data_IF_732469428106
#
_entry.id   IF_732469428106
#
_cell.length_a   1.000
_cell.length_b   1.000
_cell.length_c   1.000
_cell.angle_alpha   90.00
_cell.angle_beta   90.00
_cell.angle_gamma   90.00
#
_symmetry.space_group_name_H-M   'P 1'
#
loop_
_entity.id
_entity.type
_entity.pdbx_description
1 polymer ?
#
# COMPACT_ATOMS: atom_id res chain seq x y z
N UNK A 1 16.96 -5.06 -14.67
CA UNK A 1 15.74 -6.32 -15.70
C UNK A 1 14.46 -5.41 -15.03
N UNK A 2 13.97 -5.02 -16.04
CA UNK A 2 12.86 -4.59 -16.55
C UNK A 2 11.78 -4.69 -15.38
N UNK A 3 10.85 -3.61 -15.01
CA UNK A 3 9.40 -3.93 -14.45
C UNK A 3 8.59 -3.98 -15.47
N UNK A 4 7.75 -5.05 -15.11
CA UNK A 4 6.39 -5.28 -16.07
C UNK A 4 4.93 -4.75 -15.56
N UNK A 5 5.04 -3.61 -16.27
CA UNK A 5 3.98 -2.31 -16.05
C UNK A 5 2.43 -3.29 -16.22
N UNK A 6 1.72 -2.86 -14.78
CA UNK A 6 0.17 -3.65 -14.66
C UNK A 6 -0.81 -2.40 -14.69
N UNK A 7 -0.52 -1.73 -13.58
CA UNK A 7 -0.95 -0.07 -13.98
C UNK A 7 -0.49 0.86 -14.00
N UNK A 8 -0.68 1.42 -15.30
CA UNK A 8 0.50 3.08 -15.57
C UNK A 8 -0.57 4.24 -14.76
N UNK A 9 0.01 4.62 -14.11
CA UNK A 9 -0.60 6.28 -13.90
C UNK A 9 0.28 7.12 -14.54
N UNK A 10 0.04 8.22 -14.27
CA UNK A 10 0.74 10.04 -14.84
C UNK A 10 2.53 9.84 -14.48
N UNK A 11 2.72 9.64 -13.47
CA UNK A 11 4.34 9.98 -12.65
C UNK A 11 4.95 8.15 -12.28
N UNK A 12 3.89 7.57 -11.80
CA UNK A 12 4.30 6.05 -11.58
C UNK A 12 3.32 4.69 -12.16
N UNK A 13 4.07 3.64 -11.94
CA UNK A 13 3.35 2.46 -12.22
C UNK A 13 3.65 2.09 -11.16
N UNK A 14 2.50 0.66 -11.43
CA UNK A 14 2.44 -0.38 -10.53
C UNK A 14 2.61 -2.09 -11.36
N UNK A 15 3.49 -2.12 -10.71
CA UNK A 15 4.37 -3.84 -11.11
C UNK A 15 4.28 -4.78 -9.98
N UNK A 16 3.81 -6.14 -10.69
CA UNK A 16 4.20 -7.30 -9.73
C UNK A 16 5.93 -7.18 -9.24
N UNK A 17 5.82 -7.20 -7.83
CA UNK A 17 6.90 -7.25 -6.89
C UNK A 17 7.96 -8.25 -7.61
N UNK A 18 9.05 -7.99 -6.92
CA UNK A 18 10.19 -8.57 -7.72
C UNK A 18 11.06 -9.76 -6.60
N UNK A 19 11.84 -10.57 -6.60
CA UNK A 19 12.33 -10.86 -5.29
C UNK A 19 13.53 -10.34 -5.45
N UNK A 20 14.03 -9.71 -6.30
CA UNK A 20 15.28 -9.33 -6.70
C UNK A 20 15.53 -7.78 -5.90
N UNK A 21 14.32 -6.77 -5.28
CA UNK A 21 14.13 -5.85 -4.92
C UNK A 21 14.22 -6.15 -3.00
N UNK A 22 14.65 -7.19 -2.68
CA UNK A 22 14.18 -7.68 -1.62
C UNK A 22 15.35 -6.87 -0.65
N UNK A 23 16.43 -6.47 -0.87
CA UNK A 23 17.46 -6.03 -0.21
C UNK A 23 17.25 -4.44 -0.05
N UNK A 24 16.28 -3.77 -1.26
CA UNK A 24 16.01 -2.78 -0.87
C UNK A 24 14.83 -2.15 0.25
N UNK A 25 13.77 -3.33 0.01
CA UNK A 25 12.80 -3.53 0.88
C UNK A 25 13.12 -3.77 2.33
N UNK A 26 14.62 -4.66 2.73
CA UNK A 26 15.14 -4.90 3.72
C UNK A 26 15.85 -2.87 4.59
N UNK A 27 16.21 -2.09 3.73
CA UNK A 27 16.79 -1.52 4.08
C UNK A 27 15.94 -0.35 4.48
N UNK A 28 14.54 -0.44 4.00
CA UNK A 28 13.29 0.60 4.52
C UNK A 28 12.94 0.02 5.43
N UNK A 29 12.85 -1.46 5.78
CA UNK A 29 12.38 -2.14 6.91
C UNK A 29 13.03 -1.49 8.45
N UNK A 30 14.67 -1.64 7.76
CA UNK A 30 15.29 -1.45 9.20
C UNK A 30 15.74 0.41 9.07
N UNK A 31 14.53 1.46 8.80
CA UNK A 31 15.00 2.23 8.73
C UNK A 31 13.86 2.60 9.91
N UNK A 32 14.14 3.19 11.34
CA UNK A 32 13.07 3.15 12.31
C UNK A 32 11.61 4.31 12.20
N UNK A 33 12.21 5.31 11.88
CA UNK A 33 10.93 6.79 11.15
C UNK A 33 10.17 5.94 9.88
N UNK A 34 10.41 4.78 9.31
CA UNK A 34 9.38 3.98 8.30
C UNK A 34 8.96 2.77 9.13
N UNK A 35 9.54 2.13 9.44
CA UNK A 35 9.24 1.04 10.65
C UNK A 35 8.34 0.67 11.40
N UNK A 36 8.56 2.30 12.08
CA UNK A 36 7.67 2.18 12.91
C UNK A 36 6.00 2.49 12.96
N UNK A 37 5.75 3.03 11.70
CA UNK A 37 4.29 3.07 10.78
C UNK A 37 4.23 2.30 10.45
N UNK A 38 4.26 1.19 10.40
CA UNK A 38 4.42 -0.61 9.95
C UNK A 38 3.85 -1.29 10.70
N UNK A 39 3.09 -2.81 10.37
CA UNK A 39 2.99 -3.56 11.89
C UNK A 39 4.05 -4.45 11.68
N UNK A 40 5.25 -4.22 11.21
CA UNK A 40 6.39 -5.20 11.65
C UNK A 40 7.61 -4.59 11.76
N UNK A 41 7.12 -3.18 12.64
CA UNK A 41 8.96 -3.14 13.86
C UNK A 41 9.25 -3.65 14.44
N UNK A 42 8.74 -4.71 14.71
CA UNK A 42 9.05 -5.83 16.28
C UNK A 42 9.66 -7.08 15.60
N UNK A 43 9.90 -7.10 13.87
CA UNK A 43 10.22 -8.45 13.10
C UNK A 43 12.08 -7.42 12.90
N UNK A 44 12.73 -8.64 12.95
CA UNK A 44 14.30 -8.42 12.40
C UNK A 44 13.87 -9.03 10.79
N UNK A 45 14.38 -8.29 9.89
CA UNK A 45 14.30 -8.61 8.32
C UNK A 45 15.49 -8.79 7.64
N UNK A 46 15.92 -9.85 7.41
CA UNK A 46 17.24 -10.67 6.69
C UNK A 46 16.67 -10.78 5.38
N UNK A 47 17.46 -10.51 4.25
CA UNK A 47 17.56 -10.82 3.12
C UNK A 47 16.93 -11.68 2.35
N UNK A 48 17.25 -12.79 2.84
CA UNK A 48 16.68 -13.99 2.44
C UNK A 48 15.38 -14.27 3.32
N UNK A 49 14.89 -13.93 4.45
CA UNK A 49 13.57 -14.06 4.95
C UNK A 49 12.65 -12.95 4.43
N UNK A 50 13.51 -12.00 3.23
CA UNK A 50 12.04 -11.46 2.52
C UNK A 50 12.30 -11.60 1.47
N UNK A 51 13.35 -12.27 0.63
CA UNK A 51 13.08 -13.16 -0.72
C UNK A 51 12.32 -14.45 -0.74
N UNK A 52 12.17 -14.76 0.55
CA UNK A 52 10.97 -15.70 0.78
C UNK A 52 9.57 -15.73 0.76
N UNK A 53 9.58 -14.54 1.43
CA UNK A 53 8.01 -13.68 1.68
C UNK A 53 7.56 -13.37 -0.38
N UNK A 54 8.44 -12.51 -1.02
CA UNK A 54 8.43 -11.88 -1.96
C UNK A 54 8.09 -13.05 -2.92
N UNK A 55 8.93 -14.18 -3.11
CA UNK A 55 8.65 -15.63 -3.51
C UNK A 55 7.30 -16.38 -3.20
N UNK A 56 6.71 -16.36 -2.21
CA UNK A 56 5.83 -16.70 -1.26
C UNK A 56 4.45 -15.66 -2.30
N UNK A 57 4.94 -14.59 -2.22
CA UNK A 57 3.41 -13.67 -2.74
C UNK A 57 3.64 -13.70 -4.41
N UNK A 58 4.57 -14.26 -4.85
CA UNK A 58 4.59 -14.43 -6.28
C UNK A 58 3.89 -15.71 -6.43
N UNK A 59 4.24 -16.46 -5.91
CA UNK A 59 3.63 -18.08 -6.17
C UNK A 59 1.80 -18.02 -5.89
N UNK A 60 1.67 -17.39 -4.25
CA UNK A 60 0.22 -17.55 -4.70
C UNK A 60 -0.57 -16.36 -5.21
N UNK A 61 -0.47 -15.65 -6.00
CA UNK A 61 -0.43 -14.26 -7.09
C UNK A 61 -1.37 -13.16 -5.99
N UNK A 62 -0.32 -12.68 -4.75
CA UNK A 62 -0.97 -12.12 -3.91
C UNK A 62 -1.08 -10.71 -4.43
N UNK A 63 -2.15 -9.90 -4.43
CA UNK A 63 -2.41 -8.45 -4.95
C UNK A 63 -1.54 -7.70 -4.58
N UNK A 64 -0.04 -7.67 -4.51
CA UNK A 64 0.80 -7.00 -3.92
C UNK A 64 1.64 -5.92 -5.45
N UNK A 65 2.07 -4.90 -5.00
CA UNK A 65 2.54 -4.10 -6.51
C UNK A 65 3.60 -3.90 -6.01
N UNK A 66 5.00 -3.57 -6.80
CA UNK A 66 6.26 -2.75 -6.46
C UNK A 66 5.34 -0.96 -7.40
N UNK A 67 5.69 0.09 -6.56
CA UNK A 67 5.43 1.63 -7.45
C UNK A 67 6.76 2.10 -7.78
N UNK A 68 6.75 2.25 -8.77
CA UNK A 68 7.97 2.67 -9.50
C UNK A 68 7.77 3.68 -10.48
N UNK A 69 8.60 5.02 -10.14
CA UNK A 69 8.38 6.01 -10.94
C UNK A 69 8.93 6.08 -12.66
N UNK A 70 7.31 6.56 -13.47
CA UNK A 70 7.54 5.84 -14.79
C UNK A 70 8.89 6.33 -15.47
N UNK A 71 9.81 7.51 -15.33
CA UNK A 71 10.83 7.63 -16.33
C UNK A 71 12.37 7.40 -15.36
N UNK A 72 12.12 6.76 -14.59
CA UNK A 72 13.89 6.53 -13.76
C UNK A 72 13.58 5.06 -13.71
N UNK A 73 12.44 4.63 -13.44
CA UNK A 73 12.43 3.28 -13.32
C UNK A 73 12.78 2.74 -11.99
N UNK A 74 12.35 3.83 -11.16
CA UNK A 74 12.97 3.25 -9.88
C UNK A 74 12.10 3.01 -8.69
N UNK A 75 12.03 1.64 -8.33
CA UNK A 75 11.07 1.59 -7.20
C UNK A 75 11.27 2.40 -5.40
N UNK A 76 10.09 2.98 -5.30
CA UNK A 76 9.90 3.76 -4.12
C UNK A 76 9.26 3.34 -3.40
N UNK A 77 8.48 2.21 -3.38
CA UNK A 77 7.66 1.66 -2.28
C UNK A 77 6.83 0.27 -2.80
N UNK A 78 5.85 0.15 -1.96
CA UNK A 78 4.98 -0.95 -2.56
C UNK A 78 3.35 -0.37 -1.88
N UNK A 79 2.21 -1.13 -2.72
CA UNK A 79 0.85 -1.14 -2.16
C UNK A 79 0.67 -2.66 -2.55
N UNK A 80 -0.87 -2.80 -1.41
CA UNK A 80 -1.26 -4.24 -1.96
C UNK A 80 -2.88 -4.24 -1.66
N UNK A 81 -3.41 -4.99 -1.82
CA UNK A 81 -4.97 -5.63 -1.08
C UNK A 81 -4.61 -7.33 -0.67
N UNK A 82 -4.84 -6.92 0.52
CA UNK A 82 -4.68 -8.06 0.94
C UNK A 82 -6.18 -8.30 1.74
N UNK A 83 -5.89 -9.36 2.38
CA UNK A 83 -7.40 -10.39 3.26
C UNK A 83 -8.75 -9.99 2.15
N UNK A 84 -8.44 -10.68 0.87
CA UNK A 84 -9.31 -10.50 -0.16
C UNK A 84 -10.45 -11.14 0.12
N UNK A 85 -11.54 -10.87 0.38
CA UNK A 85 -12.96 -11.53 0.81
C UNK A 85 -13.98 -11.38 -0.60
N UNK A 86 -13.73 -12.43 -1.56
CA UNK A 86 -14.76 -12.56 -2.82
C UNK A 86 -15.93 -12.72 -2.19
N UNK A 87 -16.57 -13.01 -1.22
CA UNK A 87 -17.74 -13.08 -0.98
C UNK A 87 -18.70 -11.76 -0.71
N UNK A 88 -17.62 -11.42 0.02
CA UNK A 88 -18.07 -10.03 0.78
C UNK A 88 -17.90 -8.89 0.10
N UNK A 89 -16.94 -9.41 -1.11
CA UNK A 89 -16.23 -8.08 -1.62
C UNK A 89 -15.38 -6.85 -1.40
N UNK A 90 -14.93 -7.19 -0.28
CA UNK A 90 -14.08 -6.62 0.46
C UNK A 90 -12.76 -7.31 0.35
N UNK A 91 -11.66 -5.81 0.71
CA UNK A 91 -9.94 -6.22 1.21
C UNK A 91 -9.21 -5.40 1.77
N UNK A 92 -8.72 -5.41 2.32
CA UNK A 92 -7.20 -4.73 3.36
C UNK A 92 -6.52 -3.60 2.46
N UNK A 93 -6.24 -2.47 2.48
CA UNK A 93 -5.24 -1.67 1.79
C UNK A 93 -4.61 -1.21 2.44
N UNK A 94 -3.06 -1.76 1.82
CA UNK A 94 -1.69 -1.15 2.64
C UNK A 94 -0.86 -0.62 1.42
N UNK A 95 0.25 0.16 2.00
CA UNK A 95 0.93 0.84 1.46
C UNK A 95 1.77 1.41 2.47
N UNK A 96 3.50 1.72 1.58
CA UNK A 96 4.46 2.05 1.65
C UNK A 96 5.32 2.64 1.08
N UNK A 97 5.62 3.66 0.91
CA UNK A 97 6.68 4.78 0.35
C UNK A 97 7.62 4.79 1.39
N UNK A 98 8.90 3.63 0.82
CA UNK A 98 10.00 3.39 1.38
C UNK A 98 10.83 4.20 1.02
N UNK A 99 10.91 4.92 -0.02
CA UNK A 99 12.44 6.04 -0.48
C UNK A 99 11.45 7.77 0.25
N UNK A 100 12.28 7.75 1.43
CA UNK A 100 11.68 9.34 1.87
C UNK A 100 11.88 10.38 1.31
N UNK A 101 12.99 10.46 0.13
CA UNK A 101 13.28 11.75 -0.93
C UNK A 101 11.69 11.49 -1.81
N UNK A 102 10.77 10.73 -1.59
CA UNK A 102 9.42 10.77 -2.48
C UNK A 102 8.08 11.16 -1.46
N UNK A 103 8.72 11.06 -0.49
CA UNK A 103 7.54 11.83 0.66
C UNK A 103 7.14 13.11 0.24
N UNK A 104 5.79 13.43 0.51
CA UNK A 104 4.83 14.81 0.60
C UNK A 104 4.78 14.84 -0.79
N UNK A 105 4.92 14.47 -1.62
CA UNK A 105 5.29 14.64 -3.48
C UNK A 105 3.99 13.90 -3.99
N UNK A 106 3.30 13.59 -3.51
CA UNK A 106 1.86 12.53 -4.03
C UNK A 106 1.77 11.61 -4.34
N UNK A 107 3.17 10.44 -4.30
CA UNK A 107 3.24 9.29 -5.26
C UNK A 107 2.24 8.60 -4.56
N UNK A 108 2.38 8.82 -3.30
CA UNK A 108 1.01 7.94 -2.46
C UNK A 108 -0.13 7.90 -2.97
N UNK A 109 -0.45 9.16 -2.72
CA UNK A 109 -1.82 9.68 -3.13
C UNK A 109 -2.22 8.56 -4.59
N UNK A 110 -1.56 8.92 -5.68
CA UNK A 110 -1.52 8.59 -7.04
C UNK A 110 -1.40 6.80 -6.78
N UNK A 111 -0.68 6.27 -6.34
CA UNK A 111 -0.41 4.87 -5.96
C UNK A 111 -1.85 3.96 -5.32
N UNK A 112 -2.53 4.94 -4.31
CA UNK A 112 -3.99 4.30 -3.96
C UNK A 112 -5.22 4.21 -4.67
N UNK A 113 -4.88 5.54 -5.55
CA UNK A 113 -5.99 6.10 -6.52
C UNK A 113 -6.05 4.87 -7.65
N UNK A 114 -4.61 4.03 -8.09
CA UNK A 114 -4.47 3.23 -9.23
C UNK A 114 -4.98 1.85 -8.29
N UNK A 115 -4.94 1.58 -7.10
CA UNK A 115 -4.80 0.60 -6.80
C UNK A 115 -6.67 0.38 -6.44
N UNK A 116 -7.25 1.36 -5.86
CA UNK A 116 -8.69 1.51 -5.84
C UNK A 116 -9.36 1.44 -7.12
N UNK A 117 -8.65 2.16 -7.98
CA UNK A 117 -9.65 1.40 -9.14
C UNK A 117 -9.53 0.18 -9.66
N UNK A 118 -8.00 -0.22 -9.73
CA UNK A 118 -7.62 -2.06 -9.64
C UNK A 118 -8.89 -2.38 -8.93
N UNK A 119 -9.29 -2.46 -7.72
CA UNK A 119 -9.80 -3.32 -6.63
C UNK A 119 -11.58 -3.18 -6.74
N UNK A 120 -11.85 -1.86 -7.01
CA UNK A 120 -13.18 -1.95 -7.75
C UNK A 120 -13.80 -2.13 -8.93
N UNK A 121 -13.37 -1.81 -10.20
CA UNK A 121 -12.98 -1.55 -11.41
C UNK A 121 -12.95 -3.41 -12.46
N UNK A 122 -11.77 -3.79 -11.29
CA UNK A 122 -11.29 -5.21 -12.05
C UNK A 122 -11.02 -5.87 -11.32
N UNK A 123 -11.33 -6.06 -9.82
CA UNK A 123 -11.40 -7.35 -8.80
C UNK A 123 -13.21 -7.09 -8.41
N UNK A 124 -13.66 -5.94 -8.82
CA UNK A 124 -15.23 -5.63 -8.22
C UNK A 124 -15.10 -5.85 -7.15
N UNK A 125 -14.85 -5.38 -6.38
CA UNK A 125 -14.83 -5.09 -4.81
C UNK A 125 -15.64 -4.15 -4.62
N UNK A 126 -16.31 -4.38 -3.28
CA UNK A 126 -17.21 -3.33 -3.18
C UNK A 126 -16.56 -2.74 -1.54
N UNK A 127 -15.94 -3.39 -0.68
CA UNK A 127 -15.90 -1.90 0.21
C UNK A 127 -13.74 -2.30 0.39
N UNK A 128 -12.99 -1.37 0.18
CA UNK A 128 -11.70 -1.32 0.21
C UNK A 128 -11.71 -0.43 1.85
N UNK A 129 -11.21 -1.49 3.03
CA UNK A 129 -10.86 -0.58 4.36
C UNK A 129 -9.39 -0.73 4.21
N UNK A 130 -8.90 -0.11 5.20
CA UNK A 130 -7.35 0.46 6.09
C UNK A 130 -7.00 0.97 7.84
N UNK A 131 -6.07 0.53 7.85
CA UNK A 131 -6.00 0.71 9.62
C UNK A 131 -4.42 1.61 8.87
N UNK A 132 -5.14 2.70 10.29
CA UNK A 132 -3.31 3.45 10.54
C UNK A 132 -3.74 4.14 11.79
N UNK A 133 -2.07 4.21 12.60
CA UNK A 133 -2.13 4.35 13.76
C UNK A 133 -2.15 6.17 14.11
N UNK A 134 -2.86 6.68 14.70
CA UNK A 134 -3.16 7.86 15.28
C UNK A 134 -1.99 8.88 14.74
N UNK A 135 -0.73 8.40 15.04
CA UNK A 135 0.66 9.22 15.18
C UNK A 135 0.86 8.91 13.89
N UNK A 136 0.52 8.54 12.74
CA UNK A 136 0.90 8.46 11.77
C UNK A 136 0.28 9.29 10.39
N UNK A 137 0.11 10.52 11.22
CA UNK A 137 -0.73 11.83 10.82
C UNK A 137 -0.68 11.94 8.87
N UNK A 138 0.46 11.83 8.38
CA UNK A 138 1.05 12.06 7.00
C UNK A 138 0.12 10.80 6.54
N UNK A 139 -0.01 9.86 6.95
CA UNK A 139 -0.59 8.81 6.06
C UNK A 139 -2.45 9.07 6.06
N UNK A 140 -2.53 9.27 7.30
CA UNK A 140 -3.68 9.41 7.61
C UNK A 140 -4.41 10.57 7.00
N UNK A 141 -3.78 11.92 6.71
CA UNK A 141 -4.11 13.10 5.65
C UNK A 141 -4.16 12.64 4.31
N UNK A 142 -3.61 11.87 4.02
CA UNK A 142 -3.40 10.94 2.44
C UNK A 142 -4.67 10.29 2.14
N UNK A 143 -5.23 9.33 3.10
CA UNK A 143 -6.24 8.45 3.27
C UNK A 143 -7.38 9.57 2.90
N UNK A 144 -7.69 10.44 4.04
CA UNK A 144 -8.73 11.17 3.82
C UNK A 144 -8.53 12.55 2.70
N UNK A 145 -7.49 12.73 2.09
CA UNK A 145 -7.50 13.47 0.40
C UNK A 145 -8.13 12.49 -0.45
N UNK A 146 -7.47 11.07 -0.77
CA UNK A 146 -8.45 9.99 -1.47
C UNK A 146 -9.84 10.18 -1.09
N UNK A 147 -10.08 9.74 -0.47
CA UNK A 147 -11.31 10.04 -0.04
C UNK A 147 -11.98 8.83 1.08
N UNK A 148 -10.93 8.24 1.91
CA UNK A 148 -11.19 7.67 2.55
C UNK A 148 -11.88 7.77 4.46
N UNK A 149 -12.78 7.38 4.63
CA UNK A 149 -13.38 7.51 5.87
C UNK A 149 -13.33 7.25 7.07
N UNK A 150 -13.20 7.89 8.11
CA UNK A 150 -12.73 7.06 9.66
C UNK A 150 -14.45 6.86 9.90
N UNK A 151 -14.15 5.00 10.31
CA UNK A 151 -15.42 4.18 10.87
C UNK A 151 -14.89 3.43 11.61
N UNK A 152 -13.93 4.15 12.67
CA UNK A 152 -13.80 3.37 13.82
C UNK A 152 -12.50 3.64 14.66
N UNK A 153 -12.11 2.67 15.83
CA UNK A 153 -11.17 3.25 16.74
C UNK A 153 -10.81 2.06 17.34
N UNK A 154 -9.56 1.17 17.17
CA UNK A 154 -9.24 0.41 18.26
C UNK A 154 -8.50 0.96 19.50
N UNK A 155 -8.83 1.81 20.33
CA UNK A 155 -8.16 2.16 21.28
C UNK A 155 -7.11 1.37 22.51
N UNK A 156 -5.63 2.12 22.23
CA UNK A 156 -4.80 1.52 22.77
C UNK A 156 -4.06 0.26 21.96
N UNK A 157 -4.48 0.46 21.36
CA UNK A 157 -3.86 -0.83 20.19
C UNK A 157 -2.55 -0.85 19.91
N UNK A 158 -1.58 0.16 19.91
CA UNK A 158 -0.93 0.28 20.35
C UNK A 158 0.75 1.00 21.28
N UNK A 159 1.51 -0.05 21.79
CA UNK A 159 2.49 0.62 22.75
C UNK A 159 3.84 0.86 21.99
N UNK A 160 4.47 2.29 22.49
CA UNK A 160 5.52 2.33 21.76
C UNK A 160 6.43 3.37 22.95
N UNK A 161 7.40 2.45 23.46
CA UNK A 161 8.12 3.43 24.51
C UNK A 161 6.94 3.88 25.86
N UNK A 162 5.82 2.83 26.20
CA UNK A 162 4.87 3.05 27.01
C UNK A 162 3.85 3.85 26.73
N UNK A 163 4.21 4.39 25.94
CA UNK A 163 2.74 5.77 25.05
C UNK A 163 2.18 4.79 24.41
N UNK A 164 0.41 4.96 24.72
CA UNK A 164 -0.34 3.94 24.23
C UNK A 164 -0.87 4.86 22.73
N UNK A 165 -1.38 4.45 21.77
CA UNK A 165 -2.08 4.89 20.45
C UNK A 165 -3.29 3.97 19.96
N UNK A 166 -4.15 4.82 19.48
CA UNK A 166 -5.45 4.40 18.60
C UNK A 166 -4.78 3.48 17.31
N UNK A 167 -5.39 2.38 16.86
CA UNK A 167 -5.88 2.10 15.35
C UNK A 167 -6.67 2.80 14.94
N UNK A 168 -6.70 3.47 13.89
CA UNK A 168 -7.87 4.38 13.12
C UNK A 168 -8.22 3.36 12.05
N UNK A 169 -9.18 2.99 11.93
CA UNK A 169 -10.36 2.08 10.82
C UNK A 169 -10.71 3.03 9.74
N UNK A 170 -10.19 2.97 8.47
CA UNK A 170 -10.85 4.10 7.19
C UNK A 170 -11.34 2.87 6.62
N UNK A 171 -12.61 3.30 5.82
CA UNK A 171 -12.87 2.61 4.76
C UNK A 171 -13.15 3.58 3.60
N UNK A 172 -13.34 2.88 2.22
CA UNK A 172 -13.79 2.98 0.71
C UNK A 172 -15.01 2.26 0.44
N UNK A 173 -16.02 3.03 -0.07
CA UNK A 173 -16.95 2.11 -1.04
C UNK A 173 -17.11 2.50 -2.75
N UNK A 174 -16.96 1.62 -2.77
CA UNK A 174 -17.01 1.38 -4.64
C UNK A 174 -18.34 2.56 -5.26
N UNK A 175 -19.17 2.58 -4.32
CA UNK A 175 -20.09 3.97 -5.09
C UNK A 175 -19.69 4.98 -4.59
N UNK A 176 -19.21 5.37 -3.96
CA UNK A 176 -18.21 6.80 -3.69
C UNK A 176 -17.45 7.03 -4.81
N UNK A 177 -16.47 6.02 -5.20
CA UNK A 177 -15.33 6.25 -6.73
C UNK A 177 -15.59 6.30 -7.73
N UNK A 178 -15.55 7.67 -7.94
CA UNK A 178 -16.09 8.38 -8.73
C UNK A 178 -15.29 8.48 -10.13
N UNK A 179 -13.32 8.07 -9.89
CA UNK A 179 -12.45 8.09 -10.78
C UNK A 179 -12.12 6.74 -11.64
N UNK A 180 -11.88 6.33 -12.49
CA UNK A 180 -11.44 5.50 -13.38
C UNK A 180 -9.83 6.03 -14.41
N UNK A 181 -8.87 5.66 -13.75
CA UNK A 181 -7.75 5.99 -14.84
C UNK A 181 -7.79 4.59 -15.63
N UNK A 182 -8.11 3.58 -15.84
CA UNK A 182 -8.32 2.32 -16.08
C UNK A 182 -9.30 2.41 -17.39
N UNK A 183 -10.32 3.16 -17.24
CA UNK A 183 -11.27 3.57 -18.58
C UNK A 183 -10.78 3.76 -19.97
N UNK A 184 -9.53 4.62 -19.81
CA UNK A 184 -8.86 4.51 -21.14
C UNK A 184 -8.25 3.33 -22.21
N UNK A 185 -7.93 2.26 -21.25
CA UNK A 185 -8.15 1.13 -21.77
C UNK A 185 -9.06 0.32 -22.79
N UNK A 186 -10.12 0.84 -21.82
CA UNK A 186 -11.69 0.40 -22.72
C UNK A 186 -12.17 1.02 -23.98
N UNK A 187 -11.45 2.19 -24.11
CA UNK A 187 -11.62 3.21 -24.85
C UNK A 187 -11.76 2.87 -26.44
#
# INVERSE_FOLDING_TARGET
>A
MEYYRKLIGERIFLAPVRIEDADKFCRWFADAELAMNLTMFDRQMTKEREEAILSDMVKNNSQIFSIVINNEEQLIGSCSLFDLDHSDRKAELGIMIGDKSCWNQGYGTEAIELLLDYGFNILNLNNIYLKVFEYNERAYKCYNKVGFKEIGRHREARIIMGRKYDEIFMDFLASEFTGSKLSDYFK
#
